data_IF_954330277956
#
_entry.id   IF_954330277956
#
_cell.length_a   1.000
_cell.length_b   1.000
_cell.length_c   1.000
_cell.angle_alpha   90.00
_cell.angle_beta   90.00
_cell.angle_gamma   90.00
#
_symmetry.space_group_name_H-M   'P 1'
#
loop_
_entity.id
_entity.type
_entity.pdbx_description
1 polymer ?
#
# COMPACT_ATOMS: atom_id res chain seq x y z
N UNK A 1 31.66 19.34 17.81
CA UNK A 1 31.48 18.34 18.16
C UNK A 1 30.28 17.61 18.19
N UNK A 2 29.94 17.16 19.98
CA UNK A 2 28.69 16.88 20.11
C UNK A 2 27.57 17.36 19.73
N UNK A 3 27.58 18.50 20.01
CA UNK A 3 26.22 19.08 18.42
C UNK A 3 26.42 18.73 17.09
N UNK A 4 27.43 18.27 16.44
CA UNK A 4 27.48 18.32 15.31
C UNK A 4 27.11 16.19 14.92
N UNK A 5 27.90 15.97 15.81
CA UNK A 5 27.49 14.48 15.86
C UNK A 5 25.80 14.10 15.97
N UNK A 6 25.21 14.93 16.98
CA UNK A 6 23.87 14.67 17.14
C UNK A 6 22.87 14.90 15.75
N UNK A 7 23.31 16.18 15.61
CA UNK A 7 22.41 16.83 14.05
C UNK A 7 22.74 15.55 13.18
N UNK A 8 23.90 15.05 12.65
CA UNK A 8 24.02 13.99 11.63
C UNK A 8 23.46 12.99 11.71
N UNK A 9 23.57 12.42 13.08
CA UNK A 9 22.57 11.12 13.42
C UNK A 9 21.47 11.26 13.09
N UNK A 10 20.68 12.41 13.94
CA UNK A 10 19.30 13.02 13.41
C UNK A 10 19.09 12.92 11.99
N UNK A 11 19.71 13.55 11.00
CA UNK A 11 19.75 13.62 9.52
C UNK A 11 19.40 12.25 9.24
N UNK A 12 20.97 11.08 9.64
CA UNK A 12 20.85 9.85 9.09
C UNK A 12 19.59 9.12 9.69
N UNK A 13 18.71 8.93 10.98
CA UNK A 13 17.90 8.15 11.43
C UNK A 13 16.28 9.31 10.05
N UNK A 14 16.29 10.13 9.85
CA UNK A 14 15.23 10.56 9.67
C UNK A 14 15.43 9.69 7.72
N UNK A 15 16.40 9.86 7.04
CA UNK A 15 16.66 9.14 5.99
C UNK A 15 16.33 8.22 6.27
N UNK A 16 16.85 7.25 7.02
CA UNK A 16 16.70 5.50 7.39
C UNK A 16 15.39 5.32 6.96
N UNK A 17 14.53 6.51 8.51
CA UNK A 17 13.12 6.30 8.25
C UNK A 17 12.56 6.20 6.99
N UNK A 18 12.51 6.97 6.10
CA UNK A 18 11.99 7.57 5.05
C UNK A 18 11.83 6.49 4.01
N UNK A 19 13.72 6.00 3.90
CA UNK A 19 13.72 4.76 3.13
C UNK A 19 13.08 3.46 3.47
N UNK A 20 12.92 3.06 4.88
CA UNK A 20 11.82 2.07 5.58
C UNK A 20 10.19 2.16 5.19
N UNK A 21 10.31 3.57 5.55
CA UNK A 21 8.70 3.76 4.97
C UNK A 21 8.37 3.18 3.27
N UNK A 22 9.16 4.12 2.71
CA UNK A 22 9.37 3.71 1.00
C UNK A 22 9.46 2.46 0.30
N UNK A 23 10.03 1.72 1.47
CA UNK A 23 9.89 0.41 1.10
C UNK A 23 8.83 -0.79 1.22
N UNK A 24 8.40 -0.14 2.44
CA UNK A 24 7.43 -0.84 3.21
C UNK A 24 6.18 -0.24 2.03
N UNK A 25 6.21 0.79 1.58
CA UNK A 25 5.02 1.46 0.83
C UNK A 25 4.69 0.37 -0.68
N UNK A 26 6.42 0.22 -1.21
CA UNK A 26 6.33 -0.70 -2.25
C UNK A 26 6.18 -2.49 -1.92
N UNK A 27 6.30 -2.88 -1.15
CA UNK A 27 5.67 -3.60 -0.49
C UNK A 27 4.32 -3.60 -0.52
N UNK A 28 4.03 -3.48 0.21
CA UNK A 28 2.01 -2.89 0.42
C UNK A 28 1.57 -2.79 -1.02
N UNK A 29 2.32 -2.28 -1.89
CA UNK A 29 1.40 -1.96 -2.88
C UNK A 29 1.50 -3.18 -3.73
N UNK A 30 3.15 -4.26 -4.43
CA UNK A 30 3.07 -5.26 -4.60
C UNK A 30 2.15 -5.97 -4.44
N UNK A 31 2.13 -5.99 -3.01
CA UNK A 31 0.58 -6.73 -2.02
C UNK A 31 -0.34 -7.09 -2.78
N UNK A 32 -0.95 -5.80 -2.88
CA UNK A 32 -2.73 -5.10 -3.23
C UNK A 32 -2.19 -5.94 -4.65
N UNK A 33 -1.38 -5.02 -5.49
CA UNK A 33 -1.71 -5.45 -6.76
C UNK A 33 -1.19 -7.55 -7.55
N UNK A 34 -0.86 -7.74 -6.62
CA UNK A 34 -0.70 -9.04 -7.24
C UNK A 34 -2.80 -9.73 -6.32
N UNK A 35 -2.72 -9.07 -5.58
CA UNK A 35 -4.17 -9.51 -5.05
C UNK A 35 -5.10 -9.50 -6.33
N UNK A 36 -5.27 -8.15 -6.46
CA UNK A 36 -6.11 -7.92 -7.38
C UNK A 36 -6.24 -8.34 -9.17
N UNK A 37 -4.73 -8.58 -9.48
CA UNK A 37 -4.99 -9.44 -10.39
C UNK A 37 -5.55 -10.81 -10.35
N UNK A 38 -5.78 -11.50 -9.16
CA UNK A 38 -6.14 -12.73 -9.00
C UNK A 38 -7.43 -12.71 -8.59
N UNK A 39 -7.92 -11.65 -7.82
CA UNK A 39 -9.65 -11.50 -7.77
C UNK A 39 -10.05 -11.04 -8.76
N UNK A 40 -9.46 -10.30 -9.36
CA UNK A 40 -10.18 -9.75 -11.00
C UNK A 40 -10.10 -10.98 -12.02
N UNK A 41 -9.38 -11.76 -11.75
CA UNK A 41 -10.23 -13.04 -12.74
C UNK A 41 -11.64 -13.89 -12.53
N UNK A 42 -11.99 -13.37 -11.52
CA UNK A 42 -13.30 -14.19 -11.34
C UNK A 42 -14.28 -13.01 -11.64
N UNK A 43 -14.04 -11.95 -11.22
CA UNK A 43 -14.61 -10.36 -11.08
C UNK A 43 -14.80 -9.88 -12.67
N UNK A 44 -13.86 -10.07 -13.55
CA UNK A 44 -14.04 -9.21 -14.75
C UNK A 44 -14.01 -8.07 -14.62
N UNK A 45 -13.37 -7.09 -14.14
CA UNK A 45 -13.19 -6.10 -14.06
C UNK A 45 -12.24 -5.45 -15.43
N UNK A 46 -12.94 -4.74 -16.58
CA UNK A 46 -12.12 -4.13 -17.63
C UNK A 46 -10.62 -3.05 -16.58
N UNK A 47 -11.34 -2.60 -15.47
CA UNK A 47 -10.45 -1.31 -15.00
C UNK A 47 -10.34 -1.60 -13.28
N UNK A 48 -9.72 -0.98 -12.26
CA UNK A 48 -9.61 -0.81 -11.03
C UNK A 48 -8.78 0.18 -10.84
N UNK A 49 -9.15 1.18 -10.45
CA UNK A 49 -8.74 2.70 -10.19
C UNK A 49 -8.54 3.20 -8.93
N UNK A 50 -7.18 3.56 -8.17
CA UNK A 50 -7.49 4.28 -7.03
C UNK A 50 -8.40 5.53 -6.94
N UNK A 51 -8.55 5.63 -5.45
CA UNK A 51 -9.49 6.92 -5.41
C UNK A 51 -8.74 7.88 -4.06
N UNK A 52 -7.24 7.63 -4.27
CA UNK A 52 -6.24 8.50 -2.89
C UNK A 52 -5.95 9.92 -3.18
N UNK A 53 -6.67 10.14 -4.03
CA UNK A 53 -6.46 11.89 -4.49
C UNK A 53 -5.40 12.17 -4.97
N UNK A 54 -3.98 11.29 -5.25
CA UNK A 54 -3.20 11.17 -6.36
C UNK A 54 -3.58 10.56 -7.87
N UNK A 55 -4.64 10.72 -8.06
CA UNK A 55 -5.27 10.38 -9.17
C UNK A 55 -6.30 10.83 -10.33
N UNK A 56 -6.64 10.79 -11.26
CA UNK A 56 -7.16 11.39 -12.22
C UNK A 56 -8.93 11.18 -12.02
N UNK A 57 -9.21 10.42 -10.79
CA UNK A 57 -10.64 10.61 -10.64
C UNK A 57 -11.34 10.89 -10.19
N UNK A 58 -12.08 11.89 -10.76
CA UNK A 58 -12.86 12.96 -9.93
C UNK A 58 -14.00 12.62 -9.65
N UNK A 59 -14.91 11.72 -9.99
CA UNK A 59 -16.21 11.09 -9.65
C UNK A 59 -16.82 9.88 -9.78
N UNK A 60 -16.98 8.91 -8.96
CA UNK A 60 -17.31 7.61 -9.57
C UNK A 60 -18.38 7.19 -7.99
N UNK A 61 -19.23 6.61 -8.70
CA UNK A 61 -20.56 6.25 -8.22
C UNK A 61 -20.18 5.18 -6.68
N UNK A 62 -20.78 5.12 -5.51
CA UNK A 62 -20.03 4.86 -4.23
C UNK A 62 -20.36 3.18 -4.26
N UNK A 63 -21.30 2.67 -5.30
CA UNK A 63 -21.44 1.23 -5.46
C UNK A 63 -20.23 0.44 -6.56
N UNK A 64 -19.65 1.57 -6.83
CA UNK A 64 -18.49 0.72 -7.53
C UNK A 64 -17.41 0.74 -6.68
N UNK A 65 -17.70 1.01 -5.24
CA UNK A 65 -16.61 0.97 -4.56
C UNK A 65 -16.12 -0.12 -3.87
N UNK A 66 -15.24 -0.96 -4.76
CA UNK A 66 -14.65 -2.13 -4.18
C UNK A 66 -13.46 -2.09 -2.58
N UNK A 67 -12.98 -1.14 -2.13
CA UNK A 67 -12.00 -0.79 -1.38
C UNK A 67 -12.15 -1.99 0.06
N UNK A 68 -13.31 -2.16 0.50
CA UNK A 68 -13.54 -3.04 1.49
C UNK A 68 -13.64 -4.61 1.33
N UNK A 69 -13.71 -4.87 0.48
CA UNK A 69 -13.93 -6.13 -0.19
C UNK A 69 -12.58 -6.51 -0.31
N UNK A 70 -11.72 -5.51 -1.49
CA UNK A 70 -10.40 -6.09 -1.48
C UNK A 70 -9.51 -6.10 0.11
N UNK A 71 -10.16 -4.73 1.30
CA UNK A 71 -9.16 -4.83 2.48
C UNK A 71 -9.56 -6.55 3.21
N UNK A 72 -10.94 -6.67 3.15
CA UNK A 72 -11.21 -8.24 4.21
C UNK A 72 -10.36 -9.05 3.20
N UNK A 73 -10.15 -9.24 1.51
CA UNK A 73 -10.03 -10.35 1.19
C UNK A 73 -8.15 -10.32 1.46
N UNK A 74 -7.79 -9.06 1.28
CA UNK A 74 -6.36 -8.49 1.72
C UNK A 74 -5.74 -9.37 3.37
N UNK A 75 -6.87 -8.92 4.41
CA UNK A 75 -6.78 -9.61 5.67
C UNK A 75 -6.98 -11.12 5.48
N UNK A 76 -8.06 -11.57 5.05
CA UNK A 76 -7.98 -13.08 4.93
C UNK A 76 -6.87 -14.22 4.69
N UNK A 77 -6.38 -13.32 3.20
CA UNK A 77 -5.17 -13.85 3.13
C UNK A 77 -3.95 -13.85 3.94
N UNK A 78 -3.52 -12.88 4.52
CA UNK A 78 -2.66 -12.92 5.69
C UNK A 78 -2.70 -13.15 6.96
N UNK A 79 -3.90 -13.55 7.50
CA UNK A 79 -4.43 -14.32 8.42
C UNK A 79 -3.98 -16.32 7.65
N UNK A 80 -4.23 -16.36 6.85
CA UNK A 80 -4.39 -17.73 6.24
C UNK A 80 -2.76 -18.38 5.80
N UNK A 81 -2.03 -17.43 5.80
CA UNK A 81 -0.52 -17.38 5.71
C UNK A 81 -0.05 -17.56 7.38
N UNK A 82 0.45 -18.98 7.58
CA UNK A 82 1.15 -18.96 8.41
C UNK A 82 2.08 -17.87 9.13
N UNK A 83 1.99 -17.52 10.12
CA UNK A 83 3.27 -17.08 10.61
C UNK A 83 4.59 -17.90 10.73
N UNK A 84 5.66 -16.92 9.55
CA UNK A 84 6.71 -17.62 9.48
C UNK A 84 7.72 -16.79 10.72
#
# INVERSE_FOLDING_TARGET
RKQQDLQDLQNRLTNELMAETQKNNLQLRDSINSFLKDYNKLKGYSFIISNTGGDNLLYADRTLNITQEIAEGLNARYVSAPKK
#
